data_IF_944799640767
#
_entry.id   IF_944799640767
#
_cell.length_a   1.000
_cell.length_b   1.000
_cell.length_c   1.000
_cell.angle_alpha   90.00
_cell.angle_beta   90.00
_cell.angle_gamma   90.00
#
_symmetry.space_group_name_H-M   'P 1'
#
loop_
_entity.id
_entity.type
_entity.pdbx_description
1 polymer ?
#
# COMPACT_ATOMS: atom_id res chain seq x y z
N UNK A 1 7.19 -13.54 4.52
CA UNK A 1 7.39 -12.59 3.37
C UNK A 1 8.70 -12.17 2.51
N UNK A 2 9.73 -12.66 3.53
CA UNK A 2 11.29 -12.40 2.49
C UNK A 2 11.61 -13.18 1.56
N UNK A 3 11.17 -14.73 1.89
CA UNK A 3 11.50 -15.93 0.77
C UNK A 3 10.27 -15.59 -0.86
N UNK A 4 9.57 -15.58 -0.34
CA UNK A 4 8.20 -15.33 -1.48
C UNK A 4 8.85 -14.25 -1.75
N UNK A 5 8.93 -13.00 -1.65
CA UNK A 5 9.26 -11.76 -2.00
C UNK A 5 10.52 -11.45 -3.03
N UNK A 6 11.33 -12.50 -2.33
CA UNK A 6 12.54 -12.41 -3.21
C UNK A 6 12.63 -13.24 -4.71
N UNK A 7 11.23 -14.28 -4.66
CA UNK A 7 11.10 -14.77 -6.06
C UNK A 7 10.59 -14.30 -6.72
N UNK A 8 9.63 -13.23 -6.24
CA UNK A 8 8.58 -12.64 -7.06
C UNK A 8 9.26 -11.49 -8.10
N UNK A 9 8.65 -11.40 -9.40
CA UNK A 9 8.89 -10.42 -10.12
C UNK A 9 7.68 -9.45 -10.08
N UNK A 10 6.52 -9.29 -9.29
CA UNK A 10 5.21 -8.44 -9.20
C UNK A 10 5.32 -8.72 -7.77
N UNK A 11 4.27 -7.98 -7.40
CA UNK A 11 4.04 -7.37 -5.80
C UNK A 11 2.64 -7.12 -6.06
N UNK A 12 1.82 -7.77 -5.02
CA UNK A 12 0.38 -6.07 -4.49
C UNK A 12 0.05 -6.18 -3.11
N UNK A 13 0.53 -5.13 -3.19
CA UNK A 13 0.37 -4.05 -1.69
C UNK A 13 -1.30 -4.13 -1.28
N UNK A 14 -1.63 -4.91 -0.27
CA UNK A 14 -3.26 -4.57 -0.11
C UNK A 14 -3.35 -3.49 0.81
N UNK A 15 -4.03 -2.78 0.77
CA UNK A 15 -4.36 -1.25 1.70
C UNK A 15 -5.39 -1.56 2.14
N UNK A 16 -6.03 -1.20 3.40
CA UNK A 16 -7.06 -1.47 4.34
C UNK A 16 -7.78 -0.11 3.78
N UNK A 17 -9.02 0.35 3.46
CA UNK A 17 -9.25 1.87 3.74
C UNK A 17 -10.64 1.86 4.93
N UNK A 18 -10.67 1.07 5.50
CA UNK A 18 -11.43 1.32 7.10
C UNK A 18 -10.57 2.22 7.98
N UNK A 19 -11.06 3.17 8.69
CA UNK A 19 -10.85 4.67 8.69
C UNK A 19 -9.72 4.28 10.05
N UNK A 20 -9.70 3.21 10.56
CA UNK A 20 -8.81 3.16 11.86
C UNK A 20 -7.35 2.27 11.07
N UNK A 21 -8.01 1.11 10.34
CA UNK A 21 -6.60 0.22 10.10
C UNK A 21 -6.06 1.58 8.88
N UNK A 22 -6.54 2.49 8.03
CA UNK A 22 -5.64 3.72 7.38
C UNK A 22 -4.61 4.01 7.55
N UNK A 23 -5.19 4.54 9.25
CA UNK A 23 -4.26 5.68 9.55
C UNK A 23 -2.72 4.61 10.30
N UNK A 24 -2.91 3.31 10.46
CA UNK A 24 -1.56 2.68 11.72
C UNK A 24 -1.24 2.17 10.56
N UNK A 25 -1.60 1.72 9.21
CA UNK A 25 -0.79 1.72 8.07
C UNK A 25 -0.01 2.08 7.62
N UNK A 26 -0.40 3.71 7.53
CA UNK A 26 0.30 5.24 6.76
C UNK A 26 1.44 5.46 7.69
N UNK A 27 1.11 5.33 9.29
CA UNK A 27 1.80 6.24 10.27
C UNK A 27 3.19 5.71 10.39
N UNK A 28 4.22 6.51 11.20
CA UNK A 28 5.90 6.34 11.14
C UNK A 28 5.99 4.99 11.67
N UNK A 29 6.02 3.72 11.30
CA UNK A 29 6.01 2.67 11.74
C UNK A 29 5.70 1.48 11.21
N UNK A 30 4.39 2.39 10.27
CA UNK A 30 3.31 0.99 9.52
C UNK A 30 3.74 0.11 9.19
N UNK A 31 3.25 -1.48 9.08
CA UNK A 31 3.46 -2.53 8.66
C UNK A 31 3.30 -1.88 6.98
N UNK A 32 2.84 -1.91 6.27
CA UNK A 32 2.44 -1.57 5.04
C UNK A 32 3.98 -0.57 4.88
N UNK A 33 4.46 0.40 5.31
CA UNK A 33 5.62 0.88 4.91
C UNK A 33 6.94 0.25 4.93
N UNK A 34 7.22 -1.20 6.07
CA UNK A 34 8.19 -1.96 6.14
C UNK A 34 7.99 -2.84 4.67
N UNK A 35 6.60 -2.97 4.39
CA UNK A 35 6.33 -4.33 3.44
C UNK A 35 7.12 -3.58 1.99
N UNK A 36 6.62 -2.40 1.58
CA UNK A 36 6.98 -1.48 0.30
C UNK A 36 8.64 -1.61 0.75
N UNK A 37 9.53 -1.34 1.39
CA UNK A 37 10.93 -0.97 1.62
C UNK A 37 11.70 -2.40 1.41
N UNK A 38 10.56 -3.64 2.38
CA UNK A 38 11.46 -5.04 1.62
C UNK A 38 11.25 -5.20 0.66
N UNK A 39 9.70 -4.93 0.02
CA UNK A 39 9.37 -5.72 -1.76
C UNK A 39 11.03 -5.03 -2.57
N UNK A 40 11.29 -3.57 -2.19
CA UNK A 40 11.83 -2.70 -3.59
C UNK A 40 13.62 -3.43 -2.91
N UNK A 41 13.67 -4.31 -1.34
CA UNK A 41 14.82 -4.13 -1.33
C UNK A 41 15.14 -5.61 -2.12
N UNK A 42 14.34 -6.33 -1.85
CA UNK A 42 14.12 -7.65 -2.56
C UNK A 42 13.82 -8.08 -4.61
N UNK A 43 13.96 -6.88 -4.60
CA UNK A 43 14.35 -6.79 -6.13
C UNK A 43 12.55 -6.81 -6.92
N UNK A 44 11.37 -6.46 -6.27
CA UNK A 44 10.01 -6.72 -7.06
C UNK A 44 10.33 -5.28 -7.55
N UNK A 45 9.71 -5.87 -8.71
CA UNK A 45 10.04 -4.76 -9.48
C UNK A 45 8.33 -3.84 -9.92
N UNK A 46 7.38 -4.46 -10.33
CA UNK A 46 6.45 -4.07 -10.03
C UNK A 46 5.85 -4.11 -9.38
N UNK A 47 5.08 -3.33 -8.61
CA UNK A 47 3.89 -3.33 -7.46
C UNK A 47 2.35 -2.63 -7.52
N UNK A 48 1.66 -3.48 -7.51
CA UNK A 48 0.32 -3.03 -7.69
C UNK A 48 -0.48 -2.68 -6.39
N UNK A 49 -1.22 -1.38 -5.83
CA UNK A 49 -1.94 -1.39 -4.97
C UNK A 49 -3.23 -1.47 -5.12
N UNK A 50 -3.76 -2.06 -4.48
CA UNK A 50 -5.26 -2.61 -3.92
C UNK A 50 -5.86 -2.13 -2.40
N UNK A 51 -6.38 -1.00 -2.73
CA UNK A 51 -7.18 -0.86 -1.60
C UNK A 51 -8.82 -1.66 -1.17
N UNK A 52 -8.65 -2.31 -0.26
CA UNK A 52 -9.61 -3.11 0.14
C UNK A 52 -10.68 -2.59 1.34
N UNK A 53 -11.92 -3.04 1.57
CA UNK A 53 -12.65 -3.03 2.48
C UNK A 53 -13.77 -1.86 1.99
N UNK A 54 -13.11 -1.21 0.95
CA UNK A 54 -14.52 -0.32 0.27
C UNK A 54 -15.64 -0.56 0.90
N UNK A 55 -16.66 -2.02 0.89
CA UNK A 55 -17.63 -2.22 1.71
C UNK A 55 -17.86 -1.41 3.06
N UNK A 56 -17.14 -0.86 3.82
CA UNK A 56 -17.27 -0.49 5.23
C UNK A 56 -18.30 0.25 5.62
N UNK A 57 -19.14 0.21 6.12
CA UNK A 57 -20.07 1.02 6.44
C UNK A 57 -19.84 2.84 6.79
N UNK A 58 -18.45 2.81 7.19
CA UNK A 58 -17.97 4.25 7.32
C UNK A 58 -16.65 4.96 5.79
N UNK A 59 -17.11 4.08 4.52
CA UNK A 59 -16.51 4.67 3.36
C UNK A 59 -17.58 4.28 2.14
N UNK A 60 -18.67 3.66 2.41
CA UNK A 60 -19.45 3.42 1.39
C UNK A 60 -19.30 3.39 -0.17
N UNK A 61 -17.88 3.08 -0.43
CA UNK A 61 -17.44 2.85 -1.57
C UNK A 61 -17.38 4.64 -2.36
N UNK A 62 -16.92 5.49 -1.33
CA UNK A 62 -16.43 6.84 -1.53
C UNK A 62 -15.56 6.96 -2.91
N UNK A 63 -15.74 7.31 -3.72
CA UNK A 63 -14.49 7.75 -4.68
C UNK A 63 -13.70 8.76 -3.85
N UNK A 64 -14.18 10.07 -3.09
CA UNK A 64 -13.26 11.14 -2.93
C UNK A 64 -12.19 10.51 -1.63
N UNK A 65 -12.40 9.21 -1.44
CA UNK A 65 -11.76 8.61 0.37
C UNK A 65 -10.85 7.94 -0.81
N UNK A 66 -11.28 7.31 -1.67
CA UNK A 66 -10.32 6.50 -2.72
C UNK A 66 -8.99 7.53 -3.06
N UNK A 67 -9.28 8.51 -3.70
CA UNK A 67 -8.46 9.64 -4.08
C UNK A 67 -7.46 9.94 -3.18
N UNK A 68 -8.07 9.93 -1.69
CA UNK A 68 -8.15 10.69 -0.43
C UNK A 68 -5.72 9.70 -0.48
N UNK A 69 -6.50 8.28 -0.66
CA UNK A 69 -5.78 6.99 -0.35
C UNK A 69 -4.56 7.43 -1.09
N UNK A 70 -4.88 7.58 -2.96
CA UNK A 70 -4.13 7.56 -3.92
C UNK A 70 -3.12 8.44 -3.57
N UNK A 71 -3.71 9.49 -3.49
CA UNK A 71 -3.32 10.73 -3.02
C UNK A 71 -1.72 10.54 -2.13
N UNK A 72 -1.97 10.15 -1.16
CA UNK A 72 -1.28 9.88 -0.18
C UNK A 72 0.03 8.72 0.04
N UNK A 73 -0.69 7.82 -1.04
CA UNK A 73 0.67 6.85 -1.53
C UNK A 73 1.16 6.96 -2.76
N UNK A 74 0.96 7.70 -3.58
CA UNK A 74 1.79 8.14 -4.60
C UNK A 74 3.19 8.16 -4.43
N UNK A 75 3.22 9.44 -3.50
CA UNK A 75 4.80 10.04 -2.93
C UNK A 75 4.85 9.12 -2.36
N UNK A 76 4.63 8.25 -1.08
CA UNK A 76 5.32 7.21 -0.39
C UNK A 76 6.06 5.92 -1.10
N UNK A 77 5.45 5.52 -2.86
CA UNK A 77 6.16 5.21 -3.82
C UNK A 77 6.86 5.17 -4.23
N UNK A 78 6.68 6.43 -4.36
CA UNK A 78 7.89 7.53 -5.10
C UNK A 78 9.31 7.32 -4.26
N UNK A 79 9.31 7.79 -2.95
CA UNK A 79 10.14 7.82 -1.62
C UNK A 79 11.07 6.88 -1.65
N UNK A 80 10.29 5.02 -2.03
CA UNK A 80 10.78 4.07 -1.49
C UNK A 80 11.39 3.77 -3.15
N UNK A 81 11.62 4.51 -4.19
CA UNK A 81 11.97 4.45 -5.30
C UNK A 81 11.28 3.80 -6.78
N UNK A 82 9.85 3.21 -5.99
CA UNK A 82 9.37 2.90 -7.42
C UNK A 82 8.94 4.14 -8.18
N UNK A 83 8.59 3.76 -9.31
CA UNK A 83 8.00 4.83 -10.38
C UNK A 83 7.22 4.98 -10.85
N UNK A 84 6.16 6.08 -10.47
CA UNK A 84 4.43 6.40 -10.05
C UNK A 84 3.86 7.88 -11.08
#
# INVERSE_FOLDING_TARGET
MISGAAQADIGVLVISDSKGEFKTGDERGGQTREHVQFAKTLGVSKLFVVVNKMDDPTVHWSQERYDEIESKMIPFLRSSGYNV
#
